data_IF_350044471332
#
_entry.id   IF_350044471332
#
_cell.length_a   1.000
_cell.length_b   1.000
_cell.length_c   1.000
_cell.angle_alpha   90.00
_cell.angle_beta   90.00
_cell.angle_gamma   90.00
#
_symmetry.space_group_name_H-M   'P 1'
#
loop_
_entity.id
_entity.type
_entity.pdbx_description
1 polymer ?
#
# COMPACT_ATOMS: atom_id res chain seq x y z
N UNK A 1 -26.95 8.09 6.41
CA UNK A 1 -26.52 7.33 6.55
C UNK A 1 -24.79 7.69 6.19
N UNK A 2 -24.74 8.27 4.73
CA UNK A 2 -23.25 8.94 4.13
C UNK A 2 -22.65 9.69 4.94
N UNK A 3 -23.05 10.76 5.37
CA UNK A 3 -23.24 11.14 6.57
C UNK A 3 -21.98 10.82 7.67
N UNK A 4 -22.17 9.59 8.20
CA UNK A 4 -21.51 9.18 9.14
C UNK A 4 -20.53 8.81 9.15
N UNK A 5 -20.77 8.17 7.81
CA UNK A 5 -19.07 7.32 7.19
C UNK A 5 -18.65 8.43 6.34
N UNK A 6 -18.52 9.78 6.07
CA UNK A 6 -18.13 10.47 5.81
C UNK A 6 -16.79 10.47 6.95
N UNK A 7 -17.99 11.23 8.15
CA UNK A 7 -17.01 11.81 9.22
C UNK A 7 -16.03 10.59 9.74
N UNK A 8 -16.82 9.50 9.65
CA UNK A 8 -15.53 8.40 10.13
C UNK A 8 -14.20 8.45 9.25
N UNK A 9 -14.61 8.50 7.68
CA UNK A 9 -13.53 8.55 6.88
C UNK A 9 -12.59 9.94 7.27
N UNK A 10 -13.20 10.99 7.51
CA UNK A 10 -12.43 12.40 7.35
C UNK A 10 -11.42 12.21 9.01
N UNK A 11 -12.07 11.48 9.59
CA UNK A 11 -11.06 10.81 11.13
C UNK A 11 -9.89 9.94 10.73
N UNK A 12 -10.11 9.23 9.74
CA UNK A 12 -9.30 8.16 9.01
C UNK A 12 -7.77 9.09 8.63
N UNK A 13 -8.64 9.90 7.72
CA UNK A 13 -7.54 10.67 6.77
C UNK A 13 -7.59 11.65 7.73
N UNK A 14 -7.31 11.87 9.11
CA UNK A 14 -7.30 13.64 10.07
C UNK A 14 -7.56 14.47 8.99
N UNK A 15 -8.59 14.67 8.81
CA UNK A 15 -9.00 16.02 7.99
C UNK A 15 -10.14 16.68 8.49
N UNK A 16 -10.19 17.55 8.94
CA UNK A 16 -11.20 18.31 9.35
C UNK A 16 -11.17 19.93 8.88
N UNK A 17 -12.43 20.57 7.95
CA UNK A 17 -12.28 21.87 7.29
C UNK A 17 -10.70 22.01 7.16
N UNK A 18 -10.11 21.08 5.66
CA UNK A 18 -8.74 21.01 5.60
C UNK A 18 -7.91 21.28 6.59
N UNK A 19 -7.74 20.88 8.20
CA UNK A 19 -6.92 20.86 8.85
C UNK A 19 -6.81 19.74 9.76
N UNK A 20 -5.71 19.43 10.48
CA UNK A 20 -5.15 17.78 11.18
C UNK A 20 -5.81 18.18 12.24
N UNK A 21 -5.72 17.02 13.45
CA UNK A 21 -6.06 16.92 14.68
C UNK A 21 -5.19 16.01 15.35
N UNK A 22 -4.33 17.35 16.14
CA UNK A 22 -3.51 16.73 17.43
C UNK A 22 -4.07 15.82 18.28
N UNK A 23 -4.42 14.37 18.32
CA UNK A 23 -5.11 14.11 19.44
C UNK A 23 -4.12 13.38 20.37
N UNK A 24 -3.10 12.37 19.94
CA UNK A 24 -2.27 11.45 20.54
C UNK A 24 -0.58 12.00 20.55
N UNK A 25 -0.99 13.16 19.73
CA UNK A 25 0.74 14.01 19.89
C UNK A 25 1.49 13.39 18.16
N UNK A 26 1.73 14.16 17.85
CA UNK A 26 3.09 13.39 16.33
C UNK A 26 3.85 12.54 16.81
N UNK A 27 4.14 11.47 16.07
CA UNK A 27 5.55 10.47 16.28
C UNK A 27 6.79 11.16 15.32
N UNK A 28 6.44 12.25 14.91
CA UNK A 28 7.75 12.59 14.36
C UNK A 28 8.44 13.89 15.64
N UNK A 29 9.48 13.52 15.31
CA UNK A 29 10.15 14.69 16.13
C UNK A 29 10.13 16.07 15.30
N UNK A 30 10.27 17.24 15.89
CA UNK A 30 10.38 18.75 15.05
C UNK A 30 11.90 18.74 15.59
N UNK A 31 12.85 19.39 14.72
CA UNK A 31 13.60 19.25 14.72
C UNK A 31 14.32 20.59 15.10
N UNK A 32 14.81 20.14 16.34
CA UNK A 32 15.86 21.55 16.63
C UNK A 32 16.47 22.78 15.85
N UNK A 33 16.04 24.24 16.53
CA UNK A 33 16.67 25.08 15.57
C UNK A 33 18.11 24.95 15.62
N UNK A 34 18.60 25.23 15.01
CA UNK A 34 20.30 25.35 14.96
C UNK A 34 20.37 25.97 15.37
N UNK A 35 21.55 25.92 16.56
CA UNK A 35 22.30 27.34 17.16
C UNK A 35 22.89 28.02 16.09
N UNK A 36 23.37 28.97 15.86
CA UNK A 36 24.01 29.50 14.92
C UNK A 36 25.53 29.39 15.80
N UNK A 37 26.43 28.92 15.23
CA UNK A 37 27.73 28.73 15.44
C UNK A 37 28.89 30.19 16.14
N UNK A 38 27.92 31.08 16.34
CA UNK A 38 28.53 32.51 16.90
C UNK A 38 28.01 32.80 17.71
N UNK A 39 27.28 32.03 17.98
CA UNK A 39 26.53 32.60 19.74
C UNK A 39 25.71 33.82 19.84
N UNK A 40 24.85 33.96 18.95
CA UNK A 40 23.78 34.73 18.59
C UNK A 40 22.82 34.44 18.65
N UNK A 41 21.35 33.76 19.63
CA UNK A 41 20.39 33.29 19.68
C UNK A 41 19.61 33.61 18.80
N UNK A 42 20.00 33.67 17.68
CA UNK A 42 18.99 33.59 16.33
C UNK A 42 19.07 32.15 15.96
N UNK A 43 17.94 31.68 15.58
CA UNK A 43 17.76 30.30 15.15
C UNK A 43 17.35 30.04 14.12
N UNK A 44 17.98 29.67 12.88
CA UNK A 44 17.82 30.00 11.59
C UNK A 44 16.94 28.73 11.28
N UNK A 45 15.76 29.19 10.61
CA UNK A 45 14.80 28.04 10.02
C UNK A 45 14.52 27.86 8.48
N UNK A 46 15.57 27.01 7.99
CA UNK A 46 15.44 27.12 6.82
C UNK A 46 13.88 26.61 6.35
N UNK A 47 13.21 26.65 5.29
CA UNK A 47 12.20 26.56 5.12
C UNK A 47 12.11 25.67 4.45
N UNK A 48 12.78 24.92 3.54
CA UNK A 48 13.03 23.53 2.73
C UNK A 48 13.89 22.48 3.61
N UNK A 49 13.64 22.13 4.51
CA UNK A 49 14.29 21.10 5.63
C UNK A 49 13.45 19.81 5.57
N UNK A 50 14.19 18.98 5.14
CA UNK A 50 13.85 17.43 5.06
C UNK A 50 14.19 17.22 6.23
N UNK A 51 13.45 16.06 6.63
CA UNK A 51 13.50 15.07 7.24
C UNK A 51 14.04 13.67 7.27
N UNK A 52 14.93 13.23 7.91
CA UNK A 52 15.23 12.12 7.74
C UNK A 52 14.77 10.84 8.55
N UNK A 53 14.28 10.00 7.54
CA UNK A 53 12.93 9.03 8.84
C UNK A 53 14.06 8.28 9.63
N UNK A 54 14.94 7.94 9.73
CA UNK A 54 15.81 7.29 10.58
C UNK A 54 15.93 7.74 11.60
N UNK A 55 16.05 9.16 11.52
CA UNK A 55 16.67 9.78 12.52
C UNK A 55 15.67 10.74 13.28
N UNK A 56 14.94 10.88 12.61
CA UNK A 56 13.84 12.12 13.57
C UNK A 56 12.71 11.57 13.77
N UNK A 57 12.06 9.84 13.70
CA UNK A 57 11.60 9.09 14.19
C UNK A 57 11.77 9.09 15.78
N UNK A 58 10.85 9.24 16.47
CA UNK A 58 11.15 9.01 17.93
C UNK A 58 11.81 7.62 18.63
N UNK A 59 12.63 7.76 19.37
CA UNK A 59 13.01 6.60 19.28
C UNK A 59 12.24 5.21 19.78
N UNK A 60 10.80 5.41 20.42
CA UNK A 60 10.16 4.33 21.02
C UNK A 60 8.66 4.50 19.89
N UNK A 61 9.03 4.56 18.80
CA UNK A 61 7.41 5.13 18.70
C UNK A 61 6.77 4.24 17.92
N UNK A 62 5.39 3.56 17.78
CA UNK A 62 4.36 3.19 17.41
C UNK A 62 3.80 4.37 16.19
N UNK A 63 3.61 3.77 14.84
CA UNK A 63 2.93 4.55 14.11
C UNK A 63 1.33 5.14 14.77
N UNK A 64 1.24 6.22 14.42
CA UNK A 64 0.00 7.37 14.87
C UNK A 64 -1.16 6.23 15.55
N UNK A 65 -1.40 6.44 16.60
CA UNK A 65 -2.68 4.66 16.65
C UNK A 65 -3.79 5.47 16.12
N UNK A 66 -4.38 6.64 15.72
CA UNK A 66 -5.78 6.49 14.60
C UNK A 66 -5.54 7.82 13.36
N UNK A 67 -5.39 6.78 12.47
CA UNK A 67 -5.62 8.03 11.51
C UNK A 67 -4.21 8.54 10.89
N UNK A 68 -4.22 9.21 9.81
CA UNK A 68 -2.96 9.75 9.60
C UNK A 68 -2.51 10.74 10.68
N UNK A 69 -0.96 10.82 11.05
CA UNK A 69 -0.19 11.29 11.60
C UNK A 69 -0.34 13.59 11.13
N UNK A 70 -1.00 14.32 12.17
CA UNK A 70 -0.67 15.24 11.79
C UNK A 70 -0.03 16.56 10.76
N UNK A 71 0.93 15.80 11.56
CA UNK A 71 2.66 16.78 10.73
C UNK A 71 2.30 16.50 9.15
N UNK A 72 1.76 15.46 8.55
CA UNK A 72 1.75 15.24 6.98
C UNK A 72 1.10 16.38 6.36
N UNK A 73 -0.16 16.93 7.19
CA UNK A 73 -0.85 18.65 6.71
C UNK A 73 -0.08 19.48 6.57
N UNK A 74 1.69 19.92 7.27
CA UNK A 74 1.93 20.85 7.23
C UNK A 74 3.25 20.67 6.08
N UNK A 75 3.81 19.25 6.16
CA UNK A 75 4.38 19.07 5.16
C UNK A 75 4.35 19.44 3.87
N UNK A 76 5.48 19.62 2.87
CA UNK A 76 5.39 20.25 1.34
C UNK A 76 5.37 19.02 0.18
N UNK A 77 5.89 17.83 0.55
CA UNK A 77 5.55 16.73 0.07
C UNK A 77 4.22 16.02 0.55
N UNK A 78 3.72 16.29 1.38
CA UNK A 78 2.24 15.87 1.34
C UNK A 78 1.49 15.01 0.50
N UNK A 79 1.52 15.93 -0.83
CA UNK A 79 0.36 14.62 -2.12
C UNK A 79 0.83 13.92 -2.45
N UNK A 80 2.45 14.05 -2.32
CA UNK A 80 2.73 12.58 -2.92
C UNK A 80 2.73 11.53 -2.10
N UNK A 81 3.27 11.41 -0.84
CA UNK A 81 2.83 10.53 0.57
C UNK A 81 0.96 9.91 -0.07
N UNK A 82 0.07 11.00 0.26
CA UNK A 82 -1.35 11.03 0.44
C UNK A 82 -1.61 10.47 -0.84
N UNK A 83 -1.43 10.62 -2.23
CA UNK A 83 -1.64 10.02 -3.73
C UNK A 83 -1.58 8.52 -3.32
N UNK A 84 -0.52 8.14 -3.01
CA UNK A 84 0.31 6.73 -2.85
C UNK A 84 -0.28 6.06 -1.68
N UNK A 85 -0.68 6.77 -0.87
CA UNK A 85 -1.90 5.70 0.32
C UNK A 85 -3.26 5.38 -0.58
N UNK A 86 -3.91 6.79 -0.48
CA UNK A 86 -5.04 6.65 -1.32
C UNK A 86 -5.40 5.81 -2.34
N UNK A 87 -3.95 5.55 -3.57
CA UNK A 87 -4.19 4.80 -4.53
C UNK A 87 -4.25 3.12 -4.30
N UNK A 88 -3.64 2.60 -3.13
CA UNK A 88 -3.17 1.57 -2.91
C UNK A 88 -4.52 1.42 -1.84
N UNK A 89 -5.18 2.19 -1.14
CA UNK A 89 -6.39 1.87 -0.06
C UNK A 89 -7.46 1.86 -1.48
N UNK A 90 -7.38 2.43 -2.40
CA UNK A 90 -8.42 2.32 -3.26
C UNK A 90 -8.60 0.90 -3.98
N UNK A 91 -7.17 0.39 -4.29
CA UNK A 91 -6.92 -0.82 -4.80
C UNK A 91 -7.42 -1.88 -3.79
N UNK A 92 -6.70 -1.81 -2.96
CA UNK A 92 -7.44 -2.87 -1.85
C UNK A 92 -8.79 -2.78 -1.33
N UNK A 93 -9.42 -1.53 -1.35
CA UNK A 93 -10.69 -1.64 -0.94
C UNK A 93 -12.33 -2.52 -2.18
N UNK A 94 -11.12 -2.03 -3.50
CA UNK A 94 -12.02 -2.27 -4.57
C UNK A 94 -12.15 -4.13 -5.41
N UNK A 95 -11.08 -4.67 -4.42
CA UNK A 95 -10.80 -5.91 -4.76
C UNK A 95 -11.34 -6.56 -3.65
N UNK A 96 -11.91 -5.69 -2.19
CA UNK A 96 -12.32 -6.77 -0.90
C UNK A 96 -14.32 -6.82 -1.49
N UNK A 97 -14.55 -5.40 -2.14
CA UNK A 97 -15.65 -5.21 -2.75
C UNK A 97 -16.34 -6.25 -4.31
N UNK A 98 -15.42 -6.49 -5.17
CA UNK A 98 -15.42 -7.31 -6.16
C UNK A 98 -15.20 -9.16 -5.87
N UNK A 99 -14.59 -8.89 -5.01
CA UNK A 99 -14.69 -10.34 -4.53
C UNK A 99 -15.89 -10.47 -3.31
N UNK A 100 -16.67 -9.75 -2.39
CA UNK A 100 -17.73 -9.79 -1.90
C UNK A 100 -19.00 -9.93 -3.15
N UNK A 101 -18.96 -9.46 -4.37
CA UNK A 101 -19.80 -9.44 -5.29
C UNK A 101 -19.65 -10.73 -5.78
N UNK A 102 -18.58 -11.72 -6.40
CA UNK A 102 -18.32 -12.87 -6.53
C UNK A 102 -18.84 -13.86 -5.79
N UNK A 103 -18.69 -13.44 -4.39
CA UNK A 103 -18.92 -14.45 -3.14
C UNK A 103 -20.43 -14.66 -3.34
N UNK A 104 -21.38 -13.53 -3.94
CA UNK A 104 -22.62 -13.66 -3.76
C UNK A 104 -23.15 -14.25 -5.22
N UNK A 105 -22.45 -14.90 -5.75
CA UNK A 105 -22.74 -15.53 -7.19
C UNK A 105 -22.73 -17.01 -6.93
N UNK A 106 -22.42 -17.48 -5.57
CA UNK A 106 -22.27 -18.72 -5.20
C UNK A 106 -23.36 -19.20 -4.64
N UNK A 107 -24.09 -18.17 -3.88
CA UNK A 107 -25.32 -17.80 -3.05
C UNK A 107 -26.31 -18.45 -4.08
N UNK A 108 -26.19 -17.81 -5.49
CA UNK A 108 -26.96 -17.90 -6.08
C UNK A 108 -26.97 -18.88 -6.69
N UNK A 109 -25.76 -19.42 -7.71
CA UNK A 109 -26.64 -21.09 -8.13
C UNK A 109 -26.20 -21.80 -7.15
N UNK A 110 -26.35 -21.86 -5.58
CA UNK A 110 -26.52 -23.07 -4.74
C UNK A 110 -27.93 -23.15 -4.58
N UNK A 111 -28.90 -21.27 -4.42
CA UNK A 111 -30.11 -21.68 -4.82
C UNK A 111 -31.17 -22.26 -5.53
N UNK A 112 -30.48 -21.85 -6.49
CA UNK A 112 -31.11 -22.32 -8.03
C UNK A 112 -30.15 -23.86 -8.69
N UNK A 113 -29.22 -24.71 -7.91
CA UNK A 113 -29.04 -25.76 -8.21
C UNK A 113 -27.99 -26.38 -9.38
N UNK A 114 -27.59 -24.85 -9.82
CA UNK A 114 -26.49 -25.36 -10.89
C UNK A 114 -25.32 -25.50 -10.67
N UNK A 115 -24.91 -26.75 -10.31
CA UNK A 115 -23.73 -26.95 -9.44
C UNK A 115 -22.78 -27.10 -10.42
N UNK A 116 -22.75 -27.10 -11.93
CA UNK A 116 -22.14 -27.11 -13.17
C UNK A 116 -21.76 -25.73 -13.17
N UNK A 117 -22.13 -24.45 -13.01
CA UNK A 117 -21.62 -23.17 -13.29
C UNK A 117 -21.12 -23.18 -11.90
N UNK A 118 -20.97 -23.65 -10.99
CA UNK A 118 -20.59 -23.67 -9.92
C UNK A 118 -18.64 -23.67 -10.05
N UNK A 119 -18.19 -24.98 -10.68
CA UNK A 119 -17.04 -25.76 -10.85
C UNK A 119 -16.76 -24.48 -12.59
N UNK A 120 -17.74 -24.80 -13.16
CA UNK A 120 -17.53 -24.22 -14.60
C UNK A 120 -16.76 -21.86 -14.75
N UNK A 121 -17.61 -21.58 -13.47
CA UNK A 121 -17.76 -20.48 -14.00
C UNK A 121 -17.31 -19.49 -12.71
N UNK A 122 -17.84 -19.79 -11.57
CA UNK A 122 -17.77 -19.16 -10.05
C UNK A 122 -15.70 -19.58 -9.93
N UNK A 123 -15.46 -21.06 -9.86
CA UNK A 123 -13.99 -21.47 -9.21
C UNK A 123 -13.03 -20.32 -9.94
N UNK A 124 -13.35 -20.56 -12.16
CA UNK A 124 -12.05 -20.37 -12.23
C UNK A 124 -12.16 -18.76 -12.55
N UNK A 125 -13.24 -17.89 -12.07
CA UNK A 125 -13.22 -16.48 -11.44
C UNK A 125 -12.70 -16.52 -10.59
N UNK A 126 -12.88 -16.68 -9.32
CA UNK A 126 -12.55 -16.86 -8.15
C UNK A 126 -10.47 -16.87 -7.99
N UNK A 127 -10.36 -17.73 -8.89
CA UNK A 127 -9.03 -18.27 -9.03
C UNK A 127 -8.33 -17.00 -10.02
N UNK A 128 -9.15 -16.43 -10.76
CA UNK A 128 -8.28 -15.69 -11.69
C UNK A 128 -7.91 -14.01 -10.85
N UNK A 129 -9.07 -14.06 -10.11
CA UNK A 129 -9.54 -12.33 -9.81
C UNK A 129 -8.14 -12.41 -8.16
N UNK A 130 -8.11 -13.87 -7.54
CA UNK A 130 -7.40 -13.40 -6.64
C UNK A 130 -5.72 -14.12 -6.91
N UNK A 131 -5.64 -14.94 -8.03
CA UNK A 131 -4.42 -14.61 -8.75
C UNK A 131 -3.39 -13.25 -9.20
N UNK A 132 -4.36 -12.57 -9.78
CA UNK A 132 -4.00 -11.07 -10.07
C UNK A 132 -4.27 -10.07 -9.32
N UNK A 133 -5.24 -9.60 -8.88
CA UNK A 133 -5.64 -8.74 -8.07
C UNK A 133 -5.39 -9.03 -6.33
N UNK A 134 -5.46 -9.92 -6.25
CA UNK A 134 -5.41 -10.71 -5.01
C UNK A 134 -3.97 -10.90 -4.73
N UNK A 135 -3.03 -11.62 -5.61
CA UNK A 135 -1.26 -11.15 -5.13
C UNK A 135 -1.17 -9.62 -4.96
N UNK A 136 -1.69 -8.48 -6.32
CA UNK A 136 -1.32 -7.35 -5.67
C UNK A 136 -1.29 -6.55 -4.99
N UNK A 137 -2.97 -7.07 -3.86
CA UNK A 137 -3.22 -6.77 -2.47
C UNK A 137 -1.93 -7.37 -1.29
N UNK A 138 -2.08 -8.78 -1.43
CA UNK A 138 -0.87 -9.18 -0.59
C UNK A 138 0.19 -8.80 -0.77
N UNK A 139 1.07 -7.84 -1.55
CA UNK A 139 2.31 -7.61 -2.38
C UNK A 139 1.81 -5.80 -1.61
N UNK A 140 1.04 -5.23 -1.73
CA UNK A 140 1.16 -4.07 -1.08
C UNK A 140 1.13 -3.83 0.74
N UNK A 141 0.43 -4.79 1.24
CA UNK A 141 0.38 -5.72 2.65
C UNK A 141 1.74 -6.05 3.02
N UNK A 142 2.43 -6.77 2.34
CA UNK A 142 3.96 -7.16 2.79
C UNK A 142 4.62 -6.10 2.06
N UNK A 143 4.68 -4.99 1.30
CA UNK A 143 5.75 -4.09 1.05
C UNK A 143 5.58 -3.23 2.41
N UNK A 144 4.42 -2.95 2.81
CA UNK A 144 3.80 -2.10 4.12
C UNK A 144 4.75 -2.93 5.33
N UNK A 145 5.30 -3.91 5.45
CA UNK A 145 5.82 -4.79 6.66
C UNK A 145 7.04 -5.28 6.13
N UNK A 146 7.62 -5.19 5.33
CA UNK A 146 9.32 -5.65 5.15
C UNK A 146 9.90 -4.91 4.92
N UNK A 147 9.65 -3.09 4.40
CA UNK A 147 10.19 -2.07 4.09
C UNK A 147 10.00 -1.26 5.04
N UNK A 148 11.12 -0.17 5.50
CA UNK A 148 11.54 0.90 6.30
C UNK A 148 12.47 1.70 6.21
N UNK A 149 12.52 2.51 6.69
CA UNK A 149 13.87 3.96 6.33
C UNK A 149 14.82 3.03 6.27
N UNK A 150 15.62 1.98 6.94
CA UNK A 150 16.75 1.52 6.23
C UNK A 150 16.87 0.76 4.99
N UNK A 151 16.17 0.13 4.50
CA UNK A 151 15.88 -0.68 3.47
C UNK A 151 15.38 0.23 2.21
N UNK A 152 14.90 1.86 2.33
CA UNK A 152 13.90 2.09 1.38
C UNK A 152 14.49 2.42 -0.06
N UNK A 153 15.86 2.95 -0.41
CA UNK A 153 16.55 2.37 -1.35
C UNK A 153 16.33 1.31 -2.37
N UNK A 154 15.90 0.10 -1.79
CA UNK A 154 16.08 -1.08 -2.63
C UNK A 154 14.52 -1.35 -3.00
N UNK A 155 13.48 -0.55 -2.29
CA UNK A 155 12.30 -0.97 -2.33
C UNK A 155 11.61 -0.86 -3.57
N UNK A 156 11.39 -2.36 -3.97
CA UNK A 156 10.53 -2.45 -5.64
C UNK A 156 8.97 -1.97 -5.67
N UNK A 157 8.93 -1.15 -7.02
CA UNK A 157 7.55 -0.79 -7.54
C UNK A 157 6.86 -2.11 -7.17
N UNK A 158 5.76 -1.90 -7.17
CA UNK A 158 4.38 -2.85 -7.16
C UNK A 158 3.88 -3.21 -8.47
N UNK A 159 3.99 -2.10 -9.01
CA UNK A 159 3.06 -1.92 -10.48
C UNK A 159 4.04 -2.90 -11.36
N UNK A 160 5.26 -2.36 -11.00
CA UNK A 160 6.43 -3.07 -12.29
C UNK A 160 6.47 -4.63 -12.07
N UNK A 161 6.51 -4.80 -10.80
CA UNK A 161 6.76 -6.24 -10.24
C UNK A 161 5.47 -6.82 -10.94
N UNK A 162 3.81 -6.52 -10.95
CA UNK A 162 3.10 -7.49 -11.84
C UNK A 162 3.56 -7.03 -13.70
N UNK A 163 4.02 -5.97 -14.05
CA UNK A 163 4.21 -6.14 -15.34
C UNK A 163 4.66 -7.16 -15.55
N UNK A 164 6.35 -7.27 -14.95
CA UNK A 164 7.59 -8.51 -14.99
C UNK A 164 6.84 -9.60 -14.75
N UNK A 165 5.77 -9.47 -14.09
CA UNK A 165 4.88 -11.16 -13.95
C UNK A 165 4.40 -11.57 -15.49
N UNK A 166 3.25 -10.83 -15.98
CA UNK A 166 2.66 -11.23 -17.24
C UNK A 166 4.29 -11.27 -18.07
N UNK A 167 5.19 -10.51 -18.11
CA UNK A 167 6.30 -10.88 -19.15
C UNK A 167 7.20 -11.66 -19.47
N UNK A 168 7.14 -12.00 -17.68
CA UNK A 168 8.60 -13.26 -17.65
C UNK A 168 10.02 -12.42 -17.46
N UNK A 169 10.05 -11.09 -17.07
CA UNK A 169 10.95 -10.50 -17.37
C UNK A 169 11.38 -10.23 -15.54
N UNK A 170 13.04 -10.62 -15.99
CA UNK A 170 14.30 -11.03 -14.56
C UNK A 170 14.74 -9.73 -14.78
N UNK A 171 15.41 -8.83 -14.10
CA UNK A 171 16.09 -8.10 -13.57
C UNK A 171 17.77 -8.47 -14.11
N UNK A 172 18.12 -7.79 -14.73
CA UNK A 172 19.62 -7.91 -15.64
C UNK A 172 20.87 -7.58 -14.29
N UNK A 173 21.96 -8.76 -14.55
CA UNK A 173 23.02 -8.23 -13.80
C UNK A 173 23.31 -7.01 -14.16
N UNK A 174 23.26 -5.38 -12.85
CA UNK A 174 23.78 -4.68 -13.24
C UNK A 174 22.83 -3.61 -13.07
N UNK A 175 21.29 -4.10 -13.16
CA UNK A 175 20.51 -3.25 -12.49
C UNK A 175 20.31 -2.90 -11.20
N UNK A 176 19.84 -1.55 -10.74
CA UNK A 176 19.98 -1.41 -9.07
C UNK A 176 18.75 -2.16 -8.27
N UNK A 177 19.45 -2.62 -7.25
CA UNK A 177 18.47 -3.54 -6.25
C UNK A 177 17.00 -3.46 -6.08
N UNK A 178 16.53 -2.37 -6.45
CA UNK A 178 14.52 -2.40 -6.13
C UNK A 178 14.30 -2.82 -7.87
N UNK A 179 15.44 -3.40 -8.65
CA UNK A 179 14.55 -4.20 -9.94
C UNK A 179 15.43 -5.48 -9.70
N UNK A 180 16.02 -5.74 -9.28
CA UNK A 180 16.88 -7.34 -9.13
C UNK A 180 16.11 -8.24 -8.14
N UNK A 181 16.11 -7.71 -7.01
CA UNK A 181 16.26 -8.57 -5.90
C UNK A 181 14.55 -8.55 -5.28
N UNK A 182 14.57 -9.62 -5.09
CA UNK A 182 12.90 -10.53 -4.88
C UNK A 182 12.46 -9.49 -3.74
N UNK A 183 11.43 -9.29 -3.29
CA UNK A 183 10.67 -8.78 -2.24
C UNK A 183 10.55 -9.80 -1.23
N UNK A 184 10.62 -11.32 -1.80
CA UNK A 184 10.51 -12.46 -0.33
C UNK A 184 10.58 -13.86 -1.15
N UNK A 185 11.85 -14.44 -0.37
CA UNK A 185 12.31 -15.46 -1.14
C UNK A 185 11.52 -16.97 -2.44
N UNK A 186 10.67 -16.62 -2.22
CA UNK A 186 9.91 -17.56 -3.19
C UNK A 186 9.07 -16.86 -4.62
N UNK A 187 9.48 -15.85 -4.41
CA UNK A 187 8.65 -14.62 -5.10
C UNK A 187 8.07 -15.19 -6.85
N UNK A 188 9.19 -15.65 -7.49
CA UNK A 188 9.27 -16.12 -8.56
C UNK A 188 8.44 -16.93 -9.15
N UNK A 189 8.59 -18.36 -8.13
CA UNK A 189 7.89 -19.79 -7.74
C UNK A 189 6.50 -19.26 -8.12
N UNK A 190 6.24 -18.62 -7.10
CA UNK A 190 4.86 -18.01 -6.51
C UNK A 190 4.04 -17.42 -7.67
N UNK A 191 4.77 -16.69 -8.44
CA UNK A 191 4.28 -15.77 -9.91
C UNK A 191 4.13 -16.38 -10.66
N UNK A 192 4.78 -17.91 -11.05
CA UNK A 192 4.84 -18.12 -12.20
C UNK A 192 3.58 -19.38 -12.28
N UNK A 193 3.77 -19.94 -10.60
CA UNK A 193 2.11 -20.67 -10.25
C UNK A 193 0.62 -20.10 -10.34
N UNK A 194 0.93 -18.95 -10.11
CA UNK A 194 -0.35 -17.94 -10.10
C UNK A 194 -0.58 -17.67 -11.20
N UNK A 195 0.33 -17.39 -12.65
CA UNK A 195 -0.03 -17.13 -13.81
C UNK A 195 -0.24 -18.62 -14.78
N UNK A 196 -0.04 -19.32 -14.40
CA UNK A 196 -0.25 -20.69 -15.15
C UNK A 196 -1.90 -20.88 -14.40
N UNK A 197 -2.38 -20.94 -12.90
CA UNK A 197 -2.98 -21.00 -12.77
C UNK A 197 -4.31 -19.98 -13.49
N UNK A 198 -4.15 -18.86 -13.29
CA UNK A 198 -4.93 -17.48 -14.22
C UNK A 198 -4.98 -18.08 -15.67
N UNK A 199 -3.76 -18.94 -16.38
CA UNK A 199 -4.15 -19.05 -17.86
C UNK A 199 -5.00 -20.49 -17.96
N UNK A 200 -4.94 -21.20 -16.79
CA UNK A 200 -5.80 -22.76 -17.29
C UNK A 200 -7.12 -22.06 -17.17
N UNK A 201 -7.91 -20.93 -16.34
CA UNK A 201 -9.02 -20.42 -16.70
C UNK A 201 -9.91 -20.70 -18.17
N UNK A 202 -8.70 -19.96 -19.26
CA UNK A 202 -8.66 -19.57 -20.93
C UNK A 202 -8.75 -20.73 -21.54
N UNK A 203 -8.13 -22.19 -20.87
CA UNK A 203 -8.14 -23.00 -21.91
C UNK A 203 -9.44 -24.08 -21.51
N UNK A 204 -10.68 -23.98 -20.58
CA UNK A 204 -11.76 -24.36 -20.55
C UNK A 204 -12.97 -23.83 -21.05
N UNK A 205 -12.60 -22.78 -22.08
CA UNK A 205 -14.12 -22.35 -22.71
C UNK A 205 -13.45 -22.54 -24.08
#
# INVERSE_FOLDING_TARGET
MMGLFSIYAGFIYNDVFSKSMNLFGSQWKTPEPRLLENGSDSYRFDPDMTLDPQNEIKPDTLPYPFGMDPIWQLATNKIIFLNTYKMKTSVVLGVIQMVFGVMLSIVNHLHFKHYVNILCEFIPQVIFLMAIFGYMDFMIFWKWFAYNSLNSDCAPSILITLINMFLFKKGASGDPCYLTDPMYAPQELIQTILLVLAVYKEYIH
#
